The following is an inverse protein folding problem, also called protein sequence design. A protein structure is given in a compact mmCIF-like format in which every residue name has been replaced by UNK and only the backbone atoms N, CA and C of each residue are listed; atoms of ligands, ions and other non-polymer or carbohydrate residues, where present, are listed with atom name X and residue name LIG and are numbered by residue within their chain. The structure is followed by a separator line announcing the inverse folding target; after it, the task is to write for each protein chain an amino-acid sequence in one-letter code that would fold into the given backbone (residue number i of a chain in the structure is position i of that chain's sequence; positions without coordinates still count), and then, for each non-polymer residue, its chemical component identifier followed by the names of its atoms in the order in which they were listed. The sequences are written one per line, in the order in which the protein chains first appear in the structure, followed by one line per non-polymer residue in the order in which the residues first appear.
data_IF_732798127644
#
_entry.id   IF_732798127644
#
_cell.length_a   1.000
_cell.length_b   1.000
_cell.length_c   1.000
_cell.angle_alpha   90.00
_cell.angle_beta   90.00
_cell.angle_gamma   90.00
#
_symmetry.space_group_name_H-M   'P 1'
#
loop_
_entity.id
_entity.type
_entity.pdbx_description
1 polymer ?
#
# COMPACT_ATOMS: atom_id res chain seq x y z
N UNK A 1 24.28 11.40 -26.11
CA UNK A 1 24.43 10.57 -27.13
C UNK A 1 22.56 10.11 -27.46
N UNK A 2 22.24 10.81 -28.45
CA UNK A 2 20.79 11.01 -29.39
C UNK A 2 20.67 9.62 -29.19
N UNK A 3 19.67 8.95 -28.40
CA UNK A 3 18.87 7.92 -29.81
C UNK A 3 17.49 8.06 -30.21
N UNK A 4 17.06 8.34 -30.86
CA UNK A 4 15.88 8.89 -31.61
C UNK A 4 15.46 7.25 -31.51
N UNK A 5 14.13 7.41 -30.62
CA UNK A 5 12.73 6.25 -30.86
C UNK A 5 12.02 6.98 -32.18
N UNK A 6 12.04 5.49 -32.59
CA UNK A 6 10.74 5.83 -34.09
C UNK A 6 9.53 6.19 -33.34
N UNK A 7 8.40 7.05 -33.77
CA UNK A 7 7.40 7.01 -33.74
C UNK A 7 6.62 6.63 -34.84
N UNK A 8 5.93 5.20 -33.85
CA UNK A 8 5.30 4.76 -34.65
C UNK A 8 3.61 5.54 -35.06
N UNK A 9 3.89 6.08 -36.15
CA UNK A 9 2.50 6.78 -36.69
C UNK A 9 1.27 5.73 -37.26
N UNK A 10 0.50 5.78 -36.14
CA UNK A 10 -0.94 4.89 -36.56
C UNK A 10 -1.20 5.99 -38.05
N UNK A 11 -1.44 5.03 -39.10
CA UNK A 11 -2.34 5.79 -40.61
C UNK A 11 -3.75 5.20 -40.34
N UNK A 12 -4.85 6.38 -40.29
CA UNK A 12 -5.86 6.20 -40.45
C UNK A 12 -6.04 5.60 -41.72
N UNK A 13 -6.35 4.42 -42.04
CA UNK A 13 -7.01 3.72 -43.47
C UNK A 13 -8.27 4.07 -43.95
N UNK A 14 -8.32 5.63 -44.70
CA UNK A 14 -9.28 6.00 -45.24
C UNK A 14 -10.06 5.21 -46.66
N UNK A 15 -11.76 4.48 -46.17
CA UNK A 15 -12.10 3.64 -46.90
C UNK A 15 -13.00 4.98 -47.76
N UNK A 16 -12.92 4.68 -48.86
CA UNK A 16 -13.67 5.11 -49.57
C UNK A 16 -14.73 4.79 -50.24
N UNK A 17 -16.49 5.85 -49.82
CA UNK A 17 -17.28 5.88 -49.22
C UNK A 17 -17.65 5.19 -51.22
N UNK A 18 -18.13 4.46 -51.65
CA UNK A 18 -18.86 3.91 -53.14
C UNK A 18 -20.41 4.76 -52.85
N UNK A 19 -20.77 5.67 -53.84
CA UNK A 19 -21.87 6.25 -53.63
C UNK A 19 -23.74 5.62 -53.80
N UNK A 20 -24.45 5.31 -52.89
CA UNK A 20 -25.38 4.70 -52.91
C UNK A 20 -26.72 4.73 -53.96
N UNK A 21 -27.16 4.00 -54.25
CA UNK A 21 -28.78 3.73 -54.84
C UNK A 21 -29.02 3.02 -54.36
N UNK A 22 -30.43 3.14 -53.86
CA UNK A 22 -31.57 2.33 -53.07
C UNK A 22 -32.71 2.42 -54.15
N UNK A 23 -33.93 1.61 -53.91
CA UNK A 23 -34.45 0.57 -52.85
C UNK A 23 -34.97 -0.68 -54.30
N UNK A 24 -35.92 -1.44 -53.64
CA UNK A 24 -36.44 -1.89 -52.45
C UNK A 24 -36.59 -3.36 -51.87
N UNK A 25 -36.51 -3.52 -50.59
CA UNK A 25 -37.59 -4.97 -49.85
C UNK A 25 -36.82 -6.30 -49.04
N UNK A 26 -37.08 -6.05 -48.05
CA UNK A 26 -36.96 -7.17 -47.04
C UNK A 26 -36.31 -8.29 -47.62
N UNK A 27 -35.23 -7.85 -46.47
CA UNK A 27 -34.01 -8.67 -45.60
C UNK A 27 -33.83 -8.33 -44.45
N UNK A 28 -33.64 -8.46 -43.03
CA UNK A 28 -33.10 -8.33 -41.61
C UNK A 28 -31.78 -8.32 -41.85
N UNK A 29 -31.24 -7.26 -42.06
CA UNK A 29 -29.23 -7.34 -41.87
C UNK A 29 -29.38 -7.83 -40.83
N UNK A 30 -28.92 -8.66 -40.10
CA UNK A 30 -28.02 -9.13 -39.03
C UNK A 30 -26.64 -8.39 -39.07
N UNK A 31 -25.88 -8.11 -38.06
CA UNK A 31 -24.85 -7.34 -38.16
C UNK A 31 -23.58 -8.36 -39.00
N UNK A 32 -22.78 -8.30 -40.06
CA UNK A 32 -21.96 -9.16 -40.30
C UNK A 32 -21.20 -9.39 -39.31
N UNK A 33 -21.31 -10.40 -38.29
CA UNK A 33 -20.02 -11.05 -37.67
C UNK A 33 -18.93 -11.40 -38.35
N UNK A 34 -17.81 -10.60 -38.80
CA UNK A 34 -16.86 -10.67 -39.81
C UNK A 34 -16.33 -11.70 -39.36
N UNK A 35 -16.59 -12.72 -40.49
CA UNK A 35 -16.18 -14.24 -40.10
C UNK A 35 -14.64 -14.51 -41.14
N UNK A 36 -14.04 -14.89 -39.82
CA UNK A 36 -12.50 -15.16 -40.14
C UNK A 36 -12.26 -16.13 -40.68
N UNK A 37 -11.35 -16.63 -41.42
CA UNK A 37 -11.17 -17.93 -41.99
C UNK A 37 -10.46 -18.81 -41.14
N UNK A 38 -10.39 -19.73 -41.25
CA UNK A 38 -9.51 -21.04 -40.50
C UNK A 38 -7.56 -20.28 -40.63
N UNK A 39 -7.45 -19.94 -42.17
CA UNK A 39 -6.26 -19.34 -42.25
C UNK A 39 -6.05 -17.60 -41.44
N UNK A 40 -7.05 -16.92 -41.42
CA UNK A 40 -6.68 -15.45 -41.24
C UNK A 40 -6.92 -16.12 -39.62
N UNK A 41 -7.59 -17.00 -39.03
CA UNK A 41 -7.77 -16.95 -37.29
C UNK A 41 -6.03 -17.50 -36.98
N UNK A 42 -5.22 -18.45 -37.72
CA UNK A 42 -4.26 -19.02 -37.39
C UNK A 42 -3.09 -18.04 -37.86
N UNK A 43 -2.95 -17.32 -38.52
CA UNK A 43 -2.22 -15.97 -38.33
C UNK A 43 -2.23 -15.50 -37.47
N UNK A 44 -3.77 -14.50 -37.01
CA UNK A 44 -4.05 -13.63 -36.02
C UNK A 44 -3.68 -14.20 -34.66
N UNK A 45 -3.36 -15.72 -33.98
CA UNK A 45 -3.47 -16.10 -33.17
C UNK A 45 -1.52 -16.19 -33.11
N UNK A 46 -1.00 -16.39 -34.06
CA UNK A 46 0.24 -16.72 -34.18
C UNK A 46 1.03 -14.92 -33.99
N UNK A 47 0.07 -14.14 -34.44
CA UNK A 47 0.75 -12.58 -34.50
C UNK A 47 0.85 -12.51 -33.37
N UNK A 48 -0.29 -12.27 -32.51
CA UNK A 48 -0.92 -12.26 -31.19
C UNK A 48 0.32 -12.82 -30.08
N UNK A 49 0.53 -14.59 -30.18
CA UNK A 49 1.29 -15.05 -29.40
C UNK A 49 3.05 -14.26 -29.31
N UNK A 50 3.58 -13.44 -31.00
CA UNK A 50 4.48 -12.83 -31.01
C UNK A 50 4.37 -11.46 -30.04
N UNK A 51 3.37 -10.91 -30.09
CA UNK A 51 2.87 -9.27 -29.65
C UNK A 51 2.99 -9.84 -28.24
N UNK A 52 2.24 -10.80 -27.76
CA UNK A 52 2.18 -11.53 -26.21
C UNK A 52 3.90 -11.66 -25.37
N UNK A 53 4.85 -12.26 -26.10
CA UNK A 53 5.90 -12.32 -26.19
C UNK A 53 6.85 -11.05 -26.01
N UNK A 54 6.65 -10.30 -27.15
CA UNK A 54 6.99 -8.86 -27.39
C UNK A 54 6.82 -7.64 -25.95
N UNK A 55 5.56 -8.00 -25.86
CA UNK A 55 5.41 -7.06 -24.80
C UNK A 55 5.83 -7.69 -23.06
N UNK A 56 5.42 -8.65 -23.16
CA UNK A 56 6.52 -9.43 -22.07
C UNK A 56 7.80 -9.35 -21.56
N UNK A 57 8.88 -9.10 -22.53
CA UNK A 57 9.60 -9.30 -22.50
C UNK A 57 10.56 -7.42 -22.61
N UNK A 58 9.74 -6.80 -23.14
CA UNK A 58 9.71 -5.10 -23.11
C UNK A 58 9.42 -4.79 -21.91
N UNK A 59 8.17 -5.29 -20.81
CA UNK A 59 8.24 -5.27 -19.44
C UNK A 59 8.90 -5.42 -18.26
N UNK A 60 9.56 -6.81 -18.95
CA UNK A 60 10.75 -7.08 -18.08
C UNK A 60 11.61 -6.58 -18.03
N UNK A 61 12.27 -6.67 -18.96
CA UNK A 61 13.59 -5.13 -19.44
C UNK A 61 13.34 -3.79 -19.22
N UNK A 62 12.27 -3.39 -18.74
CA UNK A 62 11.84 -2.09 -18.36
C UNK A 62 11.90 -1.90 -16.68
N UNK A 63 11.03 -3.10 -15.88
CA UNK A 63 10.79 -3.30 -14.60
C UNK A 63 12.49 -3.95 -14.09
N UNK A 64 13.18 -4.79 -14.31
CA UNK A 64 14.45 -4.99 -14.62
C UNK A 64 15.56 -3.77 -14.25
N UNK A 65 15.13 -3.14 -15.33
CA UNK A 65 16.03 -1.60 -15.40
C UNK A 65 15.86 -0.11 -14.41
N UNK A 66 14.53 -0.30 -14.44
CA UNK A 66 14.01 0.37 -13.27
C UNK A 66 14.45 -0.42 -11.50
N UNK A 67 14.48 -1.53 -11.42
CA UNK A 67 15.03 -1.94 -10.11
C UNK A 67 16.35 -2.09 -10.12
N UNK A 68 16.87 -2.34 -10.85
CA UNK A 68 18.10 -1.56 -10.80
C UNK A 68 18.63 0.01 -10.64
N UNK A 69 18.15 0.68 -10.99
CA UNK A 69 17.74 2.10 -10.62
C UNK A 69 17.67 2.75 -9.01
N UNK A 70 16.75 2.05 -8.59
CA UNK A 70 15.73 2.32 -7.05
C UNK A 70 16.76 1.41 -6.46
N UNK A 71 17.39 0.34 -6.34
CA UNK A 71 18.40 -0.18 -5.82
C UNK A 71 19.50 0.78 -5.54
N UNK A 72 19.97 0.61 -6.59
CA UNK A 72 21.69 2.01 -6.80
C UNK A 72 20.86 3.11 -5.40
N UNK A 73 19.62 3.83 -6.36
CA UNK A 73 19.35 4.79 -5.06
C UNK A 73 19.05 4.94 -3.94
N UNK A 74 18.36 3.51 -2.98
CA UNK A 74 18.06 3.05 -2.02
C UNK A 74 19.29 3.10 -1.30
N UNK A 75 20.48 3.14 -1.99
CA UNK A 75 22.01 2.77 -1.07
C UNK A 75 21.97 3.68 -0.42
N UNK A 76 22.08 5.26 -0.40
CA UNK A 76 22.71 6.35 0.41
C UNK A 76 21.13 6.96 0.50
N UNK A 77 21.05 8.10 0.97
CA UNK A 77 20.24 9.59 0.72
C UNK A 77 20.50 10.47 -0.17
N UNK A 78 21.72 10.86 -0.47
CA UNK A 78 22.08 11.37 -1.39
C UNK A 78 22.12 10.95 -2.52
N UNK A 79 22.34 9.55 -3.09
CA UNK A 79 21.40 9.06 -3.89
C UNK A 79 20.17 8.76 -4.29
N UNK A 80 19.35 8.73 -3.24
CA UNK A 80 17.96 8.73 -3.11
C UNK A 80 17.24 10.31 -3.75
N UNK A 81 18.39 11.52 -2.95
CA UNK A 81 17.58 13.26 -3.76
C UNK A 81 18.09 13.16 -4.85
N UNK A 82 19.52 12.55 -5.55
CA UNK A 82 19.67 12.82 -7.19
C UNK A 82 18.87 11.78 -7.56
N UNK A 83 18.05 10.67 -7.55
CA UNK A 83 17.19 10.24 -7.94
C UNK A 83 15.97 11.23 -8.51
N UNK A 84 15.29 11.46 -7.08
CA UNK A 84 14.15 12.35 -7.32
C UNK A 84 14.30 13.84 -7.69
N UNK A 85 15.49 14.49 -7.64
CA UNK A 85 15.55 15.58 -8.98
C UNK A 85 15.89 15.29 -10.67
N UNK A 86 16.20 14.18 -10.91
CA UNK A 86 15.86 13.50 -11.81
C UNK A 86 14.50 13.33 -12.75
N UNK A 87 13.65 12.44 -11.43
CA UNK A 87 12.84 12.09 -11.63
C UNK A 87 11.36 13.72 -12.15
N UNK A 88 11.59 14.42 -10.61
CA UNK A 88 11.17 15.68 -11.10
C UNK A 88 11.88 16.61 -12.27
N UNK A 89 12.40 16.73 -12.70
CA UNK A 89 13.47 17.01 -14.04
C UNK A 89 12.34 16.62 -15.17
N UNK A 90 12.58 15.29 -15.20
CA UNK A 90 12.07 14.53 -16.46
C UNK A 90 10.24 14.92 -16.38
N UNK A 91 9.71 14.47 -15.44
CA UNK A 91 8.33 14.19 -15.17
C UNK A 91 7.78 16.18 -15.41
N UNK A 92 8.25 16.97 -14.43
CA UNK A 92 7.77 18.28 -13.99
C UNK A 92 8.11 19.54 -15.54
N UNK A 93 9.27 18.92 -16.21
CA UNK A 93 10.15 19.83 -17.00
C UNK A 93 10.28 19.31 -18.69
N UNK A 94 10.62 17.95 -18.42
CA UNK A 94 11.39 17.63 -19.76
C UNK A 94 10.34 17.24 -20.84
N UNK A 95 9.31 16.25 -19.97
CA UNK A 95 8.47 15.42 -20.50
C UNK A 95 7.15 16.45 -20.72
N UNK A 96 6.82 18.13 -20.06
CA UNK A 96 6.28 19.11 -20.56
C UNK A 96 6.85 20.62 -21.23
N UNK A 97 7.80 20.09 -21.96
CA UNK A 97 8.38 20.97 -22.84
C UNK A 97 9.06 22.38 -22.34
N UNK A 98 9.23 22.04 -21.35
CA UNK A 98 9.73 23.29 -20.74
C UNK A 98 11.49 23.59 -20.29
N UNK A 99 11.91 24.56 -20.13
CA UNK A 99 13.60 24.99 -20.19
C UNK A 99 13.91 24.57 -19.20
N UNK A 100 15.30 24.23 -19.33
CA UNK A 100 16.43 23.14 -18.29
C UNK A 100 16.62 24.80 -17.19
N UNK A 101 16.42 26.09 -17.91
CA UNK A 101 16.82 27.11 -16.46
C UNK A 101 15.39 27.28 -15.86
N UNK A 102 14.27 26.79 -16.52
CA UNK A 102 12.86 26.52 -15.56
C UNK A 102 13.49 25.42 -14.01
N UNK A 103 14.07 24.69 -14.86
CA UNK A 103 14.51 23.36 -13.43
C UNK A 103 15.55 24.21 -12.01
N UNK A 104 16.28 25.07 -13.02
CA UNK A 104 17.32 25.45 -11.99
C UNK A 104 16.71 26.36 -11.18
N UNK A 105 15.83 27.53 -11.89
CA UNK A 105 15.16 28.01 -10.82
C UNK A 105 13.79 27.42 -9.91
N UNK A 106 13.47 26.09 -10.41
CA UNK A 106 12.60 25.64 -9.28
C UNK A 106 13.67 25.17 -8.03
N UNK A 107 14.55 24.79 -8.39
CA UNK A 107 15.09 23.78 -7.77
C UNK A 107 16.01 25.22 -6.68
N UNK A 108 16.25 25.82 -7.22
CA UNK A 108 16.89 27.26 -6.34
C UNK A 108 15.86 27.89 -5.46
N UNK A 109 14.59 27.75 -5.73
CA UNK A 109 13.37 28.23 -5.00
C UNK A 109 12.65 27.01 -4.03
N UNK A 110 13.45 25.72 -3.89
CA UNK A 110 13.41 24.78 -3.58
C UNK A 110 14.23 24.37 -2.40
N UNK A 111 15.28 25.08 -3.03
CA UNK A 111 16.48 24.60 -1.78
C UNK A 111 16.61 24.49 -0.31
N UNK A 112 15.72 25.78 0.17
CA UNK A 112 15.22 25.14 1.60
C UNK A 112 15.07 24.03 1.99
N UNK A 113 13.82 22.95 1.07
CA UNK A 113 13.23 21.52 1.29
C UNK A 113 14.53 20.78 0.78
N UNK A 114 14.86 20.68 -0.65
CA UNK A 114 15.86 19.93 -0.19
C UNK A 114 17.44 19.63 0.27
N UNK A 115 17.36 20.69 1.18
CA UNK A 115 18.55 20.54 2.07
C UNK A 115 18.20 20.44 3.62
N UNK A 116 16.47 20.30 3.58
CA UNK A 116 16.31 19.71 4.99
C UNK A 116 16.53 18.48 5.30
N UNK A 117 16.77 18.36 6.78
CA UNK A 117 17.53 17.20 7.35
C UNK A 117 16.50 15.78 7.09
N UNK A 118 15.32 16.13 7.39
CA UNK A 118 14.11 15.08 7.24
C UNK A 118 14.06 15.01 5.34
N UNK A 119 14.33 15.34 4.37
CA UNK A 119 13.94 14.93 2.99
C UNK A 119 15.17 14.14 2.19
N UNK A 120 16.28 14.23 2.76
CA UNK A 120 16.99 12.87 1.64
C UNK A 120 16.51 11.72 3.07
N UNK A 121 16.22 11.19 4.57
CA UNK A 121 15.84 10.24 4.41
C UNK A 121 14.40 9.72 4.22
N UNK A 122 13.46 11.12 4.40
CA UNK A 122 12.12 10.68 3.77
C UNK A 122 12.00 10.15 2.34
N UNK A 123 12.60 10.92 1.29
CA UNK A 123 13.16 10.48 -0.46
C UNK A 123 13.54 8.69 0.16
N UNK A 124 14.46 8.45 0.72
CA UNK A 124 15.09 7.43 0.74
C UNK A 124 13.85 5.96 1.08
N UNK A 125 13.43 6.25 1.94
CA UNK A 125 12.71 5.64 2.31
C UNK A 125 11.03 4.94 1.37
N UNK A 126 10.91 6.23 0.66
CA UNK A 126 9.71 6.22 -0.50
C UNK A 126 10.49 5.91 -1.64
N UNK A 127 11.72 5.74 -1.86
CA UNK A 127 12.60 4.81 -2.85
C UNK A 127 12.56 3.23 -2.33
N UNK A 128 13.16 2.99 -1.06
CA UNK A 128 12.59 1.62 -0.46
C UNK A 128 11.23 1.14 -0.51
N UNK A 129 10.53 1.55 -0.51
CA UNK A 129 9.07 1.32 -0.16
C UNK A 129 8.64 0.37 -1.91
N UNK A 130 9.25 1.79 -2.61
CA UNK A 130 8.71 1.40 -4.09
C UNK A 130 9.48 0.35 -4.71
N UNK A 131 10.66 0.52 -4.21
CA UNK A 131 11.56 -0.84 -4.48
C UNK A 131 11.28 -2.26 -4.19
N UNK A 132 10.21 -2.65 -2.53
CA UNK A 132 9.94 -3.64 -2.41
C UNK A 132 8.07 -3.48 -3.17
N UNK A 133 7.57 -2.50 -3.26
CA UNK A 133 6.48 -2.82 -4.18
C UNK A 133 7.05 -3.62 -5.90
N UNK A 134 7.91 -2.64 -6.06
CA UNK A 134 8.35 -3.24 -7.64
C UNK A 134 8.39 -5.28 -7.47
N UNK A 135 9.32 -5.41 -6.09
CA UNK A 135 9.77 -6.77 -6.18
C UNK A 135 8.62 -7.70 -6.09
N UNK A 136 7.37 -7.20 -5.29
CA UNK A 136 6.38 -7.72 -5.20
C UNK A 136 5.43 -8.23 -6.59
N UNK A 137 5.29 -7.47 -7.56
CA UNK A 137 5.42 -7.82 -9.13
C UNK A 137 5.96 -8.71 -9.42
N UNK A 138 7.51 -9.20 -9.18
CA UNK A 138 8.64 -10.65 -10.04
C UNK A 138 8.16 -11.57 -8.61
N UNK A 139 8.11 -11.37 -7.76
CA UNK A 139 8.16 -12.80 -6.77
C UNK A 139 6.36 -13.38 -7.22
N UNK A 140 6.51 -14.71 -6.95
CA UNK A 140 5.36 -15.43 -7.04
C UNK A 140 4.75 -15.37 -5.81
N UNK A 141 5.53 -15.71 -4.68
CA UNK A 141 5.08 -15.52 -3.36
C UNK A 141 5.84 -14.56 -2.54
N UNK A 142 4.46 -13.85 -1.94
CA UNK A 142 5.38 -12.65 -1.14
C UNK A 142 6.59 -13.06 -0.11
N UNK A 143 5.75 -14.32 0.78
CA UNK A 143 7.08 -14.72 2.29
C UNK A 143 8.81 -14.06 1.76
N UNK A 144 9.17 -13.83 0.76
CA UNK A 144 10.76 -13.49 0.43
C UNK A 144 10.39 -11.93 1.10
N UNK A 145 9.55 -11.54 0.98
CA UNK A 145 9.37 -9.57 1.37
C UNK A 145 9.02 -9.40 2.27
N UNK A 146 8.84 -10.65 3.14
CA UNK A 146 7.89 -10.37 4.98
C UNK A 146 8.52 -9.55 5.91
N UNK A 147 10.48 -10.02 5.90
CA UNK A 147 10.96 -9.79 6.77
C UNK A 147 11.77 -8.45 6.33
N UNK A 148 11.61 -8.01 4.95
CA UNK A 148 12.18 -6.61 4.36
C UNK A 148 10.73 -5.64 5.05
N UNK A 149 9.77 -6.26 4.59
CA UNK A 149 8.96 -5.04 5.12
C UNK A 149 8.56 -4.88 6.11
N UNK A 150 8.79 -5.67 7.40
CA UNK A 150 8.74 -5.80 8.52
C UNK A 150 9.92 -4.66 8.88
N UNK A 151 11.09 -4.62 8.26
CA UNK A 151 12.19 -4.34 8.87
C UNK A 151 12.16 -2.63 8.13
N UNK A 152 11.53 -2.37 7.16
CA UNK A 152 10.77 -0.75 6.37
C UNK A 152 9.98 -0.01 7.41
N UNK A 153 8.45 -1.43 8.04
CA UNK A 153 7.83 -0.12 8.89
C UNK A 153 8.73 0.22 10.43
N UNK A 154 9.98 0.00 10.97
CA UNK A 154 10.60 -0.09 11.71
C UNK A 154 11.25 1.23 11.72
N UNK A 155 11.55 1.12 10.39
CA UNK A 155 12.55 2.51 9.99
C UNK A 155 11.57 3.35 9.64
N UNK A 156 10.44 3.29 8.88
CA UNK A 156 9.71 4.63 8.56
C UNK A 156 8.92 4.74 10.04
N UNK A 157 8.78 4.27 10.57
CA UNK A 157 7.76 4.80 12.03
C UNK A 157 8.68 5.22 13.00
N UNK A 158 10.19 4.90 12.98
CA UNK A 158 11.44 5.32 13.58
C UNK A 158 11.91 6.68 13.13
N UNK A 159 11.72 6.81 11.95
CA UNK A 159 11.63 8.34 11.59
C UNK A 159 10.97 9.52 11.80
N UNK A 160 9.36 9.03 11.36
CA UNK A 160 8.22 10.13 11.74
C UNK A 160 8.60 10.03 13.32
N UNK A 161 8.67 9.11 14.26
CA UNK A 161 9.35 9.95 15.52
C UNK A 161 10.16 10.44 16.08
N UNK A 162 11.63 10.16 15.30
CA UNK A 162 12.36 11.47 15.52
C UNK A 162 12.30 12.24 15.09
N UNK A 163 11.43 12.99 13.73
CA UNK A 163 11.18 14.43 13.21
C UNK A 163 9.85 14.91 14.16
N UNK A 164 9.57 14.31 14.84
CA UNK A 164 7.85 14.64 15.92
C UNK A 164 8.54 15.02 16.94
N UNK A 165 7.92 16.53 17.59
CA UNK A 165 8.27 16.69 18.61
C UNK A 165 6.66 17.21 19.39
N UNK A 166 6.55 16.76 20.49
CA UNK A 166 5.34 17.17 21.23
C UNK A 166 5.78 18.03 22.33
N UNK A 167 5.45 20.04 22.41
CA UNK A 167 5.31 21.17 23.01
C UNK A 167 4.26 20.63 24.10
N UNK A 168 5.05 21.32 25.23
CA UNK A 168 3.97 21.56 26.64
C UNK A 168 3.12 21.79 26.40
N UNK A 169 2.26 22.55 25.42
CA UNK A 169 1.02 22.46 25.00
C UNK A 169 0.17 21.56 24.93
N UNK A 170 0.88 20.13 24.26
CA UNK A 170 0.54 19.11 23.28
C UNK A 170 0.75 19.67 21.94
N UNK A 171 0.74 20.36 21.61
CA UNK A 171 1.01 20.65 20.04
C UNK A 171 2.52 19.86 19.31
N UNK A 172 1.85 18.95 18.33
CA UNK A 172 2.72 18.01 17.25
C UNK A 172 3.28 19.79 16.36
N UNK A 173 5.16 19.40 16.42
CA UNK A 173 5.80 20.22 16.13
C UNK A 173 7.10 19.59 15.50
N UNK A 174 7.81 19.92 14.41
CA UNK A 174 9.06 19.64 13.71
C UNK A 174 9.88 19.64 14.97
N UNK A 175 11.00 18.59 14.32
CA UNK A 175 11.85 18.27 15.91
C UNK A 175 12.62 19.43 15.15
N UNK A 176 13.61 20.45 16.19
CA UNK A 176 14.34 21.34 16.32
C UNK A 176 15.63 20.62 16.02
N UNK A 177 16.16 20.96 14.64
CA UNK A 177 17.40 20.29 13.92
C UNK A 177 18.82 21.10 14.28
N UNK A 178 18.61 21.96 15.57
CA UNK A 178 19.98 22.81 15.95
C UNK A 178 20.63 22.48 16.81
N UNK A 179 21.21 21.18 16.24
CA UNK A 179 23.06 20.23 16.61
C UNK A 179 23.63 20.41 15.63
N UNK A 180 24.09 21.92 15.28
CA UNK A 180 25.77 21.93 14.87
C UNK A 180 25.69 23.29 14.29
N UNK A 181 25.80 24.42 15.08
CA UNK A 181 26.77 25.10 13.88
C UNK A 181 26.25 26.92 13.66
N UNK A 182 26.88 27.36 14.50
CA UNK A 182 26.36 29.31 14.43
C UNK A 182 26.32 29.48 13.09
N UNK A 183 24.96 29.70 12.37
CA UNK A 183 24.44 30.43 11.56
C UNK A 183 23.84 31.18 11.27
N UNK A 184 24.81 32.88 10.69
CA UNK A 184 24.02 33.65 10.87
C UNK A 184 22.27 34.39 10.96
N UNK A 185 21.99 35.09 11.66
CA UNK A 185 20.41 34.94 11.53
C UNK A 185 19.70 36.20 10.95
N UNK A 186 19.53 35.89 9.57
CA UNK A 186 19.07 36.41 8.61
C UNK A 186 18.16 35.95 7.38
N UNK A 187 17.00 36.30 7.77
CA UNK A 187 15.79 35.96 6.73
C UNK A 187 14.49 35.12 6.90
N UNK A 188 13.48 35.80 7.67
CA UNK A 188 12.48 35.69 7.62
C UNK A 188 12.05 33.79 8.10
N UNK A 189 11.45 33.91 9.25
CA UNK A 189 10.58 32.90 10.34
C UNK A 189 9.15 32.52 9.60
N UNK A 190 9.72 31.45 8.65
CA UNK A 190 9.04 30.72 8.27
C UNK A 190 8.64 29.34 9.17
N UNK A 191 7.71 29.60 9.62
CA UNK A 191 8.08 27.72 10.71
C UNK A 191 8.13 26.55 10.05
N UNK A 192 8.42 25.88 10.63
CA UNK A 192 9.12 24.40 9.76
C UNK A 192 7.65 23.91 9.65
N UNK A 193 7.32 23.45 8.06
CA UNK A 193 5.75 22.40 8.46
C UNK A 193 6.03 21.15 9.53
N UNK A 194 5.49 20.70 10.18
CA UNK A 194 5.98 19.73 10.86
C UNK A 194 4.95 18.74 10.09
N UNK A 195 5.75 17.58 9.63
CA UNK A 195 5.55 16.31 8.90
C UNK A 195 6.27 16.18 7.19
N UNK A 196 6.65 17.03 7.15
CA UNK A 196 7.46 17.02 5.70
C UNK A 196 7.66 15.27 5.22
N UNK A 197 8.48 14.76 6.39
CA UNK A 197 8.23 13.10 6.64
C UNK A 197 7.12 12.50 5.98
N UNK A 198 6.16 13.15 6.94
CA UNK A 198 4.85 12.37 7.01
C UNK A 198 4.29 12.68 5.35
N UNK A 199 4.22 14.25 5.16
CA UNK A 199 3.75 14.24 3.49
C UNK A 199 4.61 13.75 2.40
N UNK A 200 5.82 13.49 2.56
CA UNK A 200 6.44 12.53 1.52
C UNK A 200 6.47 11.24 1.50
N UNK A 201 5.94 10.74 2.91
CA UNK A 201 5.57 9.36 2.87
C UNK A 201 4.25 9.01 2.73
N UNK A 202 3.15 10.06 2.90
CA UNK A 202 1.80 10.14 2.61
C UNK A 202 0.81 10.46 1.73
N UNK A 203 2.10 11.41 0.98
CA UNK A 203 1.88 12.11 -0.19
C UNK A 203 0.74 13.39 0.44
N UNK A 204 0.86 13.74 1.66
CA UNK A 204 0.79 15.47 1.69
C UNK A 204 1.53 16.51 1.45
N UNK A 205 0.83 16.67 -0.27
CA UNK A 205 1.52 17.70 -1.03
C UNK A 205 1.57 17.10 -2.22
N UNK A 206 0.57 18.02 -3.45
CA UNK A 206 1.49 17.99 -4.80
C UNK A 206 2.37 17.64 -5.27
N UNK A 207 3.40 16.99 -4.81
CA UNK A 207 5.07 16.47 -4.89
C UNK A 207 5.25 15.38 -4.39
N UNK A 208 4.63 14.36 -4.06
CA UNK A 208 4.98 12.69 -3.53
C UNK A 208 3.83 11.84 -3.61
N UNK A 209 2.73 11.51 -4.29
CA UNK A 209 1.71 10.60 -4.43
C UNK A 209 1.82 9.60 -3.09
N UNK A 210 0.38 9.78 -2.47
CA UNK A 210 0.08 8.77 -1.31
C UNK A 210 0.30 7.82 -1.08
N UNK A 211 0.06 7.05 -2.51
CA UNK A 211 0.30 5.68 -2.93
C UNK A 211 1.59 5.74 -3.75
N UNK A 212 2.35 4.36 -3.57
CA UNK A 212 3.65 4.05 -4.26
C UNK A 212 3.14 4.80 -6.27
N UNK A 213 2.02 4.34 -6.33
CA UNK A 213 1.51 4.48 -8.22
C UNK A 213 1.44 6.46 -8.37
N UNK A 214 1.26 7.02 -7.72
CA UNK A 214 0.71 7.91 -7.67
C UNK A 214 2.29 9.41 -7.76
N UNK A 215 3.29 8.25 -7.25
CA UNK A 215 4.69 9.06 -6.43
C UNK A 215 5.17 9.70 -8.33
N UNK A 216 6.27 10.71 -8.00
CA UNK A 216 7.14 11.02 -8.99
C UNK A 216 7.94 10.14 -9.88
N UNK A 217 8.66 9.06 -9.17
CA UNK A 217 9.74 7.71 -9.28
C UNK A 217 8.21 7.16 -10.59
N UNK A 218 7.05 6.62 -10.20
CA UNK A 218 5.93 6.44 -10.61
C UNK A 218 5.89 6.73 -11.98
N UNK A 219 5.77 7.79 -12.10
CA UNK A 219 5.42 8.76 -12.93
C UNK A 219 6.74 8.53 -13.96
N UNK A 220 7.77 8.85 -13.43
CA UNK A 220 9.01 9.26 -14.26
C UNK A 220 9.07 7.80 -15.07
N UNK A 221 9.17 6.50 -14.27
CA UNK A 221 8.76 5.19 -14.79
C UNK A 221 7.98 4.59 -15.57
N UNK A 222 6.58 5.04 -15.41
CA UNK A 222 5.63 4.70 -16.20
C UNK A 222 4.96 3.33 -15.16
N UNK A 223 4.90 3.29 -13.91
CA UNK A 223 5.24 1.74 -13.10
C UNK A 223 3.70 2.17 -12.93
N UNK A 224 2.55 2.85 -12.92
CA UNK A 224 1.43 3.04 -12.81
C UNK A 224 0.74 1.31 -12.98
N UNK A 225 1.06 1.00 -14.40
CA UNK A 225 -0.15 -0.35 -14.75
C UNK A 225 0.76 -1.47 -14.64
N UNK A 226 2.00 -1.35 -13.83
CA UNK A 226 2.89 -2.58 -13.24
C UNK A 226 2.25 -3.14 -11.84
N UNK A 227 2.33 -2.30 -11.21
CA UNK A 227 0.95 -2.36 -9.39
C UNK A 227 0.33 -2.89 -9.69
N UNK A 228 -0.32 -4.31 -9.58
CA UNK A 228 -1.80 -4.94 -10.09
C UNK A 228 -2.03 -6.14 -9.24
N UNK A 229 -0.83 -6.25 -8.26
CA UNK A 229 -1.10 -7.53 -7.08
C UNK A 229 -2.08 -6.50 -5.83
N UNK A 230 -3.34 -7.76 -6.05
CA UNK A 230 -4.42 -7.08 -5.04
C UNK A 230 -3.91 -7.61 -3.41
N UNK A 231 -3.18 -8.70 -2.91
CA UNK A 231 -2.73 -9.11 -1.90
C UNK A 231 -1.10 -8.38 -1.39
N UNK A 232 -1.20 -7.30 -2.04
CA UNK A 232 -0.01 -6.05 -1.58
C UNK A 232 -0.79 -4.44 -1.39
N UNK A 233 -0.05 -3.85 -0.27
CA UNK A 233 -0.42 -2.78 -0.22
C UNK A 233 0.48 -1.60 -0.36
N UNK A 234 -0.04 -1.16 -1.21
CA UNK A 234 0.88 0.68 -2.25
C UNK A 234 0.84 1.41 -1.19
N UNK A 235 0.32 1.86 -0.21
CA UNK A 235 0.33 2.90 0.84
C UNK A 235 1.69 2.52 1.83
N UNK A 236 2.79 2.93 1.64
CA UNK A 236 4.00 2.73 2.72
C UNK A 236 3.45 2.47 4.12
N UNK A 237 2.63 3.62 4.50
CA UNK A 237 2.03 4.20 6.27
C UNK A 237 1.05 3.83 6.37
N UNK A 238 0.27 2.85 5.78
CA UNK A 238 -1.30 2.10 6.33
C UNK A 238 -0.60 0.50 6.92
N UNK A 239 -0.07 0.81 7.72
CA UNK A 239 0.29 -0.02 8.49
C UNK A 239 -0.98 -1.28 9.28
N UNK A 240 -2.36 -1.22 8.89
CA UNK A 240 -3.64 -1.56 8.75
C UNK A 240 -3.53 -2.96 7.81
N UNK A 241 -3.10 -2.26 6.54
CA UNK A 241 -3.25 -2.39 5.11
C UNK A 241 -2.27 -3.39 4.80
N UNK A 242 -0.79 -3.14 4.96
CA UNK A 242 0.10 -3.98 5.07
C UNK A 242 0.15 -4.95 6.16
N UNK A 243 -0.36 -4.94 7.11
CA UNK A 243 -0.79 -6.44 7.73
C UNK A 243 -1.71 -7.13 7.57
N UNK A 244 -2.94 -6.41 6.97
CA UNK A 244 -4.10 -7.84 6.78
C UNK A 244 -3.63 -8.25 5.32
N UNK A 245 -3.06 -7.38 4.44
CA UNK A 245 -2.86 -8.22 3.07
C UNK A 245 -1.78 -8.66 3.16
N UNK A 246 -0.49 -8.21 4.01
CA UNK A 246 0.45 -9.42 3.36
C UNK A 246 1.19 -10.31 4.80
N UNK A 247 1.23 -9.37 5.95
CA UNK A 247 1.77 -9.82 7.05
C UNK A 247 1.08 -11.19 7.55
N UNK A 248 -0.21 -10.69 8.13
CA UNK A 248 -1.08 -11.80 9.02
C UNK A 248 -1.24 -13.13 8.12
N UNK A 249 -1.64 -12.66 6.80
CA UNK A 249 -2.00 -14.05 6.01
C UNK A 249 -0.61 -15.35 5.85
N UNK A 250 0.38 -14.56 5.66
CA UNK A 250 2.03 -15.23 6.18
C UNK A 250 1.65 -15.93 7.42
N UNK A 251 1.52 -15.37 8.36
CA UNK A 251 1.74 -15.54 9.59
C UNK A 251 0.59 -17.01 9.35
N UNK A 252 -0.34 -16.64 9.24
CA UNK A 252 -1.73 -17.57 9.49
C UNK A 252 -1.45 -18.45 9.03
N UNK A 253 -0.53 -18.89 7.67
CA UNK A 253 -0.17 -20.13 6.85
C UNK A 253 0.83 -20.72 7.72
N UNK A 254 1.69 -20.14 7.96
CA UNK A 254 3.31 -20.23 7.88
C UNK A 254 3.69 -20.76 9.21
N UNK A 255 3.20 -19.53 10.06
CA UNK A 255 3.75 -19.81 11.34
C UNK A 255 2.79 -19.56 12.55
N UNK A 256 1.32 -20.20 12.60
CA UNK A 256 0.64 -19.85 13.20
C UNK A 256 1.00 -19.61 14.65
N UNK A 257 2.10 -20.22 15.34
CA UNK A 257 2.25 -19.72 16.58
C UNK A 257 2.72 -18.67 17.00
N UNK A 258 3.37 -17.89 15.60
CA UNK A 258 3.78 -16.21 15.86
C UNK A 258 2.82 -15.32 15.66
N UNK A 259 1.56 -15.76 15.01
CA UNK A 259 0.69 -15.24 14.41
C UNK A 259 -0.05 -14.27 15.63
N UNK A 260 -0.62 -14.53 16.61
CA UNK A 260 -0.82 -13.44 17.96
C UNK A 260 0.23 -12.57 18.26
N UNK A 261 1.53 -12.76 17.91
CA UNK A 261 2.68 -11.50 18.00
C UNK A 261 2.83 -10.95 17.18
N UNK A 262 2.56 -11.65 15.87
CA UNK A 262 1.93 -10.49 14.85
C UNK A 262 1.08 -9.57 14.99
N UNK A 263 0.29 -9.61 14.87
CA UNK A 263 -1.15 -8.78 15.73
C UNK A 263 -0.46 -7.57 17.01
N UNK A 264 -0.08 -7.85 17.82
CA UNK A 264 0.45 -7.29 18.64
C UNK A 264 1.82 -6.22 18.25
N UNK A 265 2.57 -6.76 17.37
CA UNK A 265 3.45 -6.08 16.79
C UNK A 265 2.51 -4.63 15.43
N UNK A 266 1.49 -5.10 14.94
CA UNK A 266 0.62 -4.71 14.08
C UNK A 266 0.19 -3.20 15.46
N UNK A 267 -0.61 -3.60 16.27
CA UNK A 267 -1.08 -2.65 17.06
C UNK A 267 -0.16 -1.52 17.93
N UNK A 268 1.10 -1.98 18.30
CA UNK A 268 2.58 -1.59 18.93
C UNK A 268 2.84 -0.55 17.63
N UNK A 269 2.79 -0.71 16.37
CA UNK A 269 3.27 -0.33 15.09
C UNK A 269 2.30 0.95 14.59
N UNK A 270 1.18 0.37 15.18
CA UNK A 270 -0.19 1.49 14.55
C UNK A 270 0.07 2.78 16.13
N UNK A 271 -0.25 2.18 16.72
CA UNK A 271 0.06 3.35 18.14
C UNK A 271 1.32 4.22 18.13
N UNK A 272 2.42 3.51 17.90
CA UNK A 272 3.50 4.19 17.86
C UNK A 272 3.28 5.44 16.92
N UNK A 273 3.05 5.21 15.40
CA UNK A 273 2.90 5.93 14.75
C UNK A 273 2.01 7.05 14.95
N UNK A 274 0.29 6.68 15.40
CA UNK A 274 -0.58 7.47 16.17
C UNK A 274 0.07 8.49 16.94
N UNK A 275 0.95 8.09 17.89
CA UNK A 275 1.44 9.06 19.08
C UNK A 275 2.32 9.89 18.35
N UNK A 276 3.16 9.76 17.67
CA UNK A 276 3.94 10.53 16.93
C UNK A 276 3.17 11.63 16.16
N UNK A 277 2.07 11.65 15.91
CA UNK A 277 1.26 12.08 15.02
C UNK A 277 0.43 13.11 15.19
N UNK A 278 0.05 12.81 16.50
CA UNK A 278 -1.20 13.42 17.32
C UNK A 278 -0.40 14.45 18.64
N UNK A 279 -1.20 15.24 19.06
CA UNK A 279 -1.21 15.61 20.40
C UNK A 279 -1.16 14.75 21.34
N UNK A 280 -0.64 14.56 22.74
CA UNK A 280 -0.81 13.78 23.17
C UNK A 280 -2.63 13.83 23.78
N UNK A 281 -3.12 14.59 24.04
CA UNK A 281 -4.61 14.65 24.31
C UNK A 281 -5.30 14.28 23.29
N UNK A 282 -5.02 14.73 22.18
CA UNK A 282 -5.73 13.87 20.73
C UNK A 282 -5.72 12.28 20.90
N UNK A 283 -4.09 11.85 21.11
CA UNK A 283 -3.53 10.60 21.12
C UNK A 283 -4.46 9.96 22.23
N UNK A 284 -4.99 10.70 23.56
CA UNK A 284 -5.39 10.07 24.47
C UNK A 284 -6.76 9.90 24.07
N UNK A 285 -7.40 10.49 23.39
CA UNK A 285 -8.92 10.34 22.98
C UNK A 285 -8.90 9.16 21.94
N UNK A 286 -8.13 8.92 20.96
CA UNK A 286 -8.08 8.11 19.69
C UNK A 286 -7.46 6.75 20.64
N UNK A 287 -6.73 6.53 21.36
CA UNK A 287 -6.40 5.00 22.30
C UNK A 287 -7.46 5.04 23.34
N UNK A 288 -8.05 5.68 23.70
CA UNK A 288 -9.43 5.06 24.43
C UNK A 288 -10.38 5.08 23.38
N UNK A 289 -10.64 5.02 22.01
CA UNK A 289 -11.88 4.99 21.56
C UNK A 289 -11.48 3.32 20.45
N UNK A 290 -9.89 3.91 19.87
CA UNK A 290 -9.67 2.96 19.11
C UNK A 290 -8.47 1.55 19.62
N UNK A 291 -8.20 1.83 20.75
CA UNK A 291 -7.26 0.28 20.99
C UNK A 291 -8.18 -0.71 21.97
N UNK A 292 -9.32 -0.82 22.10
CA UNK A 292 -10.87 -1.62 22.61
C UNK A 292 -10.64 -2.24 21.36
N UNK A 293 -10.84 -1.58 19.88
CA UNK A 293 -11.46 -2.44 18.95
C UNK A 293 -10.15 -2.78 18.15
N UNK A 294 -9.05 -2.64 18.69
CA UNK A 294 -7.72 -2.81 17.97
C UNK A 294 -7.80 -4.98 18.16
N UNK A 295 -7.81 -4.57 19.85
CA UNK A 295 -7.02 -5.60 20.47
C UNK A 295 -8.46 -6.75 20.52
N UNK A 296 -9.90 -6.26 20.47
CA UNK A 296 -11.41 -6.75 19.59
C UNK A 296 -10.89 -7.64 18.42
N UNK A 297 -10.26 -6.94 17.80
CA UNK A 297 -10.50 -7.53 15.99
C UNK A 297 -9.24 -8.65 16.09
N UNK A 298 -8.21 -8.53 17.12
CA UNK A 298 -6.95 -9.39 17.30
C UNK A 298 -7.90 -10.38 17.77
N UNK A 299 -8.26 -10.25 19.19
CA UNK A 299 -9.30 -11.73 19.59
C UNK A 299 -10.23 -12.44 18.62
N UNK A 300 -11.00 -11.95 17.73
CA UNK A 300 -11.89 -11.73 17.17
C UNK A 300 -10.89 -12.90 16.04
N UNK A 301 -9.87 -12.55 15.57
CA UNK A 301 -9.16 -13.23 14.43
C UNK A 301 -8.48 -14.13 14.98
N UNK A 302 -7.83 -14.58 15.96
CA UNK A 302 -7.61 -15.51 16.88
C UNK A 302 -9.04 -17.25 17.26
N UNK A 303 -10.00 -15.98 16.96
CA UNK A 303 -10.93 -17.21 17.38
C UNK A 303 -11.36 -17.99 16.03
N UNK A 304 -11.31 -16.80 15.27
CA UNK A 304 -11.65 -17.04 13.59
C UNK A 304 -11.48 -18.43 13.11
N UNK A 305 -10.12 -18.35 13.63
CA UNK A 305 -8.86 -18.90 13.09
C UNK A 305 -8.35 -20.58 13.96
N UNK A 306 -9.47 -20.49 14.79
CA UNK A 306 -8.91 -21.24 15.59
C UNK A 306 -7.94 -21.78 16.52
N UNK A 307 -7.02 -20.70 16.56
CA UNK A 307 -5.82 -20.05 17.67
C UNK A 307 -6.41 -19.88 18.89
N UNK A 308 -6.20 -20.21 20.07
CA UNK A 308 -6.35 -20.36 21.19
C UNK A 308 -7.86 -19.68 21.63
N UNK A 309 -8.43 -20.01 20.80
CA UNK A 309 -10.10 -20.18 20.92
C UNK A 309 -11.17 -19.55 22.45
N UNK A 310 -10.21 -20.45 23.37
CA UNK A 310 -10.91 -20.35 24.56
C UNK A 310 -10.43 -18.94 25.40
N UNK A 311 -9.03 -18.87 25.25
CA UNK A 311 -8.59 -17.68 25.60
C UNK A 311 -8.99 -16.07 24.91
N UNK A 312 -9.30 -16.41 23.70
CA UNK A 312 -9.18 -15.67 22.34
C UNK A 312 -11.34 -15.00 22.96
N UNK A 313 -11.94 -15.68 23.31
CA UNK A 313 -13.02 -15.21 23.76
C UNK A 313 -13.38 -15.10 25.24
N UNK A 314 -12.66 -15.51 26.17
CA UNK A 314 -12.01 -14.73 27.76
C UNK A 314 -11.87 -13.49 27.31
N UNK A 315 -10.82 -12.77 26.45
CA UNK A 315 -10.36 -11.59 26.13
C UNK A 315 -11.27 -10.65 25.49
N UNK A 316 -12.17 -11.42 24.49
CA UNK A 316 -13.06 -10.69 24.20
C UNK A 316 -14.07 -10.28 25.41
N UNK A 317 -14.44 -11.19 26.41
CA UNK A 317 -15.20 -10.83 27.37
C UNK A 317 -14.56 -9.71 28.18
N UNK A 318 -13.54 -9.83 28.96
CA UNK A 318 -12.58 -8.97 29.29
C UNK A 318 -12.99 -7.69 28.64
N UNK A 319 -12.56 -7.32 27.43
CA UNK A 319 -12.81 -6.40 26.63
C UNK A 319 -14.03 -5.33 27.14
N UNK A 320 -15.38 -6.07 26.40
CA UNK A 320 -16.87 -5.62 27.05
C UNK A 320 -16.57 -5.25 28.63
N UNK A 321 -16.33 -6.36 29.51
CA UNK A 321 -16.06 -5.85 30.76
C UNK A 321 -15.41 -4.05 31.21
N UNK A 322 -14.31 -4.00 30.76
CA UNK A 322 -13.65 -3.07 30.51
C UNK A 322 -14.18 -1.76 30.05
N UNK A 323 -14.94 -2.10 28.96
CA UNK A 323 -15.69 -0.56 27.74
C UNK A 323 -16.61 -0.88 28.38
N UNK A 324 -17.20 -0.55 28.87
CA UNK A 324 -18.97 -0.98 28.78
C UNK A 324 -20.06 0.07 28.11
N UNK A 325 -19.34 1.58 28.09
CA UNK A 325 -19.46 2.43 27.67
C UNK A 325 -18.89 2.89 25.92
N UNK A 326 -18.12 1.91 25.68
CA UNK A 326 -17.78 1.82 24.55
C UNK A 326 -18.82 2.10 23.37
N UNK A 327 -18.75 2.81 22.17
CA UNK A 327 -19.68 2.82 21.48
C UNK A 327 -20.35 1.44 20.95
N UNK A 328 -19.42 0.71 20.68
CA UNK A 328 -19.32 -0.91 19.93
C UNK A 328 -19.69 -1.82 21.24
N UNK A 329 -19.91 -1.59 22.28
CA UNK A 329 -20.29 -2.30 23.06
C UNK A 329 -21.10 -3.21 22.93
N UNK A 330 -22.08 -2.40 22.55
CA UNK A 330 -23.53 -3.65 22.23
C UNK A 330 -23.21 -4.64 20.70
N UNK A 331 -22.76 -4.03 20.12
CA UNK A 331 -21.94 -4.97 19.01
C UNK A 331 -21.22 -6.15 19.28
N UNK A 332 -20.27 -6.02 19.75
CA UNK A 332 -19.04 -7.05 20.91
C UNK A 332 -20.16 -8.02 21.87
N UNK A 333 -21.18 -7.55 22.37
CA UNK A 333 -21.89 -8.24 23.05
C UNK A 333 -22.33 -9.55 22.23
N UNK A 334 -23.16 -8.71 20.90
CA UNK A 334 -24.23 -9.64 20.30
C UNK A 334 -22.73 -10.75 19.36
N UNK A 335 -21.77 -10.01 18.77
CA UNK A 335 -21.32 -11.00 18.20
C UNK A 335 -20.37 -12.17 19.04
N UNK A 336 -19.95 -12.01 20.47
CA UNK A 336 -19.58 -12.76 21.42
C UNK A 336 -20.33 -13.86 21.91
N UNK A 337 -22.06 -13.29 21.96
CA UNK A 337 -22.65 -14.55 22.24
C UNK A 337 -23.10 -15.65 20.64
N UNK A 338 -22.84 -14.90 19.95
CA UNK A 338 -22.85 -15.64 18.21
C UNK A 338 -21.07 -16.41 18.39
N UNK A 339 -20.11 -16.24 18.59
CA UNK A 339 -18.98 -16.92 18.76
C UNK A 339 -19.31 -18.25 19.86
N UNK A 340 -19.80 -17.61 21.01
CA UNK A 340 -20.25 -18.67 22.04
C UNK A 340 -21.14 -19.68 21.67
N UNK A 341 -22.48 -19.13 21.19
CA UNK A 341 -22.99 -20.49 20.49
C UNK A 341 -22.58 -21.31 19.53
N UNK A 342 -21.53 -20.80 18.53
CA UNK A 342 -20.62 -21.64 17.52
C UNK A 342 -20.18 -23.11 17.95
N UNK A 343 -19.09 -23.02 19.58
CA UNK A 343 -18.87 -23.74 20.01
C UNK A 343 -19.21 -24.25 20.97
N UNK A 344 -20.36 -24.35 21.61
CA UNK A 344 -21.64 -24.63 22.22
C UNK A 344 -21.98 -26.51 21.55
N UNK A 345 -21.37 -27.73 22.17
CA UNK A 345 -21.24 -29.32 21.68
C UNK A 345 -22.81 -29.03 21.54
N UNK A 346 -23.32 -29.86 20.53
CA UNK A 346 -24.30 -29.76 19.56
C UNK A 346 -25.24 -30.71 20.97
N UNK A 347 -26.49 -30.97 21.56
CA UNK A 347 -26.94 -31.35 22.71
C UNK A 347 -26.96 -33.10 22.09
N UNK A 348 -26.36 -34.11 22.60
CA UNK A 348 -26.59 -35.41 22.41
C UNK A 348 -27.69 -36.13 22.28
N UNK A 349 -28.52 -36.12 20.95
CA UNK A 349 -29.29 -36.66 21.01
C UNK A 349 -29.87 -37.47 22.16
N UNK A 350 -30.23 -37.53 22.79
CA UNK A 350 -31.15 -38.65 23.74
C UNK A 350 -30.65 -39.90 22.81
N UNK A 351 -30.20 -40.78 23.42
CA UNK A 351 -30.25 -42.01 23.39
C UNK A 351 -31.56 -42.30 23.67
N UNK A 352 -32.48 -43.29 22.92
CA UNK A 352 -33.62 -44.14 23.51
C UNK A 352 -33.06 -44.87 24.54
N UNK A 353 -33.47 -44.62 25.63
CA UNK A 353 -33.59 -45.92 26.62
C UNK A 353 -34.01 -47.20 26.23
N UNK A 354 -33.72 -48.34 26.04
CA UNK A 354 -33.98 -49.06 26.36
C UNK A 354 -35.00 -50.32 27.08
N UNK A 355 -36.15 -50.18 27.48
CA UNK A 355 -37.23 -50.60 28.45
C UNK A 355 -36.07 -51.88 28.76
N UNK A 356 -36.16 -52.10 30.23
CA UNK A 356 -36.13 -53.47 30.32
C UNK A 356 -37.22 -54.30 30.60
N UNK A 357 -36.49 -55.36 29.67
CA UNK A 357 -37.44 -56.43 29.74
C UNK A 357 -37.38 -57.61 30.83
N UNK A 358 -38.64 -57.27 31.24
CA UNK A 358 -38.67 -58.22 32.35
C UNK A 358 -39.73 -60.06 31.42
N UNK A 359 -39.11 -60.80 32.05
CA UNK A 359 -39.29 -61.88 31.57
C UNK A 359 -38.97 -62.99 32.79
N UNK A 360 -39.07 -63.73 34.17
CA UNK A 360 -40.02 -64.65 34.18
C UNK A 360 -39.83 -66.00 33.51
N UNK A 361 -39.01 -66.83 34.57
CA UNK A 361 -39.49 -67.86 34.69
C UNK A 361 -38.73 -68.46 36.20
#
# INVERSE_FOLDING_TARGET
MKRLLPLLAFAPALLSAQTATEPPAAAATATPKVALTADQMANLTKQLDQIEETITKNRDEALGTALSQFRSAAGSEKAAVDLYLSCEKLVEFDRKDRKTTDFQVWKDNNAGMLSDPEFGPAIKLQIEYTLLSLQAQQVEEIDTLIAPLQAFLGRAVGLVQENTKHTASGVVEAADSNKKGNAPRGRQGGQRPAGMTLGILQGGGNRGGGDVKSSVFSRAYQLENYFTRQDWEYVPLNIAGIYSKVILPFYLENKPAEFSAQWDMRINTELSLRKALQSETEFQVYYKQNYPQLVWAKSQSLFSNSINSIQALADMLKIIRENPTHPNASAWVKQLRENVNQVQPTPASPALTEPAAAAVN
#
